data_IF_026949559466
#
_entry.id   IF_026949559466
#
_cell.length_a   1.000
_cell.length_b   1.000
_cell.length_c   1.000
_cell.angle_alpha   90.00
_cell.angle_beta   90.00
_cell.angle_gamma   90.00
#
_symmetry.space_group_name_H-M   'P 1'
#
loop_
_entity.id
_entity.type
_entity.pdbx_description
1 polymer ?
#
# COMPACT_ATOMS: atom_id res chain seq x y z
N UNK A 1 20.31 36.02 18.22
CA UNK A 1 20.13 34.47 18.37
C UNK A 1 20.31 33.77 17.72
N UNK A 2 21.59 33.34 17.21
CA UNK A 2 22.24 32.47 16.44
C UNK A 2 21.73 31.01 16.22
N UNK A 3 20.25 31.30 15.23
CA UNK A 3 19.80 30.02 15.26
C UNK A 3 20.44 29.03 14.18
N UNK A 4 20.49 28.01 13.87
CA UNK A 4 20.96 26.72 13.04
C UNK A 4 20.37 26.79 11.79
N UNK A 5 21.26 26.45 10.82
CA UNK A 5 20.03 26.44 9.19
C UNK A 5 19.17 25.48 8.96
N UNK A 6 18.25 25.48 8.45
CA UNK A 6 17.37 24.62 8.14
C UNK A 6 18.20 23.02 7.36
N UNK A 7 17.92 22.23 7.57
CA UNK A 7 18.61 20.73 7.14
C UNK A 7 17.24 19.79 6.59
N UNK A 8 17.52 19.86 5.12
CA UNK A 8 16.60 18.60 4.81
C UNK A 8 16.89 17.87 4.67
N UNK A 9 16.53 16.33 5.47
CA UNK A 9 16.97 15.01 5.80
C UNK A 9 17.02 14.11 4.33
N UNK A 10 16.70 13.75 3.44
CA UNK A 10 16.10 13.11 2.41
C UNK A 10 16.67 11.62 2.61
N UNK A 11 15.47 10.96 2.35
CA UNK A 11 15.04 9.28 2.62
C UNK A 11 15.49 8.48 1.45
N UNK A 12 16.89 7.77 1.76
CA UNK A 12 17.73 7.15 0.47
C UNK A 12 17.25 5.63 -0.02
N UNK A 13 16.34 5.39 0.91
CA UNK A 13 15.39 4.18 0.68
C UNK A 13 14.35 4.00 0.04
N UNK A 14 13.87 5.47 0.29
CA UNK A 14 12.31 5.13 -0.65
C UNK A 14 12.33 5.98 -2.10
N UNK A 15 11.47 5.17 -2.86
CA UNK A 15 11.34 5.33 -4.33
C UNK A 15 10.27 5.63 -4.63
N UNK A 16 9.91 6.33 -5.86
CA UNK A 16 8.97 6.83 -6.64
C UNK A 16 8.75 6.62 -8.22
N UNK A 17 8.47 5.71 -8.27
CA UNK A 17 8.34 5.35 -9.93
C UNK A 17 7.24 4.72 -10.61
N UNK A 18 6.64 5.75 -11.86
CA UNK A 18 5.17 5.63 -12.05
C UNK A 18 5.03 4.51 -12.53
N UNK A 19 6.26 2.98 -12.85
CA UNK A 19 5.85 1.98 -13.58
C UNK A 19 6.29 0.98 -12.81
N UNK A 20 6.54 1.14 -11.30
CA UNK A 20 6.17 0.65 -9.96
C UNK A 20 5.28 0.93 -9.12
N UNK A 21 4.26 -0.25 -9.06
CA UNK A 21 3.66 -0.18 -7.70
C UNK A 21 2.40 1.17 -7.94
N UNK A 22 1.97 1.27 -9.30
CA UNK A 22 1.36 2.27 -9.70
C UNK A 22 1.99 3.79 -9.25
N UNK A 23 2.88 4.16 -9.02
CA UNK A 23 3.67 5.14 -8.65
C UNK A 23 3.12 5.40 -7.32
N UNK A 24 2.69 4.26 -6.16
CA UNK A 24 3.23 4.44 -4.99
C UNK A 24 4.67 4.77 -4.90
N UNK A 25 4.78 5.46 -3.16
CA UNK A 25 6.32 5.47 -2.97
C UNK A 25 6.47 3.93 -2.05
N UNK A 26 7.67 3.41 -2.36
CA UNK A 26 8.00 2.08 -2.53
C UNK A 26 9.45 2.09 -1.87
N UNK A 27 9.73 1.27 -0.69
CA UNK A 27 10.91 0.67 0.04
C UNK A 27 12.40 -0.19 -1.63
N UNK A 28 13.44 0.70 -1.46
CA UNK A 28 13.80 0.33 -2.77
C UNK A 28 14.49 -0.81 -2.56
N UNK A 29 14.51 -1.43 -3.92
CA UNK A 29 15.24 -2.95 -3.74
C UNK A 29 14.14 -3.82 -3.63
N UNK A 30 12.48 -3.64 -3.25
CA UNK A 30 11.27 -4.13 -3.11
C UNK A 30 10.00 -3.43 -3.52
N UNK A 31 9.38 -4.74 -3.89
CA UNK A 31 8.07 -4.28 -4.00
C UNK A 31 6.85 -4.28 -2.49
N UNK A 32 7.23 -3.75 -2.10
CA UNK A 32 7.00 -3.40 -0.28
C UNK A 32 6.70 -1.72 -0.49
N UNK A 33 5.05 -1.26 -0.48
CA UNK A 33 5.06 -0.20 -0.77
C UNK A 33 4.81 0.80 1.02
N UNK A 34 5.31 2.01 0.75
CA UNK A 34 5.51 2.47 2.45
C UNK A 34 4.28 2.61 2.82
N UNK A 35 3.65 2.97 2.18
CA UNK A 35 1.79 3.23 2.71
C UNK A 35 1.09 1.88 3.77
N UNK A 36 2.25 0.07 3.03
CA UNK A 36 2.02 -0.64 3.89
C UNK A 36 2.17 -0.51 5.23
N UNK A 37 3.79 -0.11 5.45
CA UNK A 37 4.41 -0.22 6.67
C UNK A 37 3.60 0.76 7.37
N UNK A 38 3.20 1.81 6.62
CA UNK A 38 2.93 2.65 7.77
C UNK A 38 1.48 2.51 8.27
N UNK A 39 0.66 2.13 7.05
CA UNK A 39 -1.05 1.31 8.01
C UNK A 39 -0.77 0.26 9.25
N UNK A 40 0.16 -0.82 9.24
CA UNK A 40 0.88 -1.58 10.41
C UNK A 40 1.05 -0.27 11.47
N UNK A 41 2.08 0.44 11.27
CA UNK A 41 2.20 1.03 12.61
C UNK A 41 1.45 2.22 12.87
N UNK A 42 0.46 2.88 12.28
CA UNK A 42 -0.78 3.53 12.42
C UNK A 42 -1.65 2.64 13.30
N UNK A 43 -1.79 1.14 13.22
CA UNK A 43 -2.86 0.61 13.73
C UNK A 43 -2.30 0.09 15.53
N UNK A 44 -1.01 0.25 14.83
CA UNK A 44 -0.31 0.28 17.10
C UNK A 44 0.76 -0.71 16.96
N UNK A 45 1.10 -1.18 15.67
CA UNK A 45 1.99 -2.44 15.59
C UNK A 45 3.38 -1.70 15.21
N UNK A 46 4.12 -2.56 16.60
CA UNK A 46 5.41 -1.94 17.07
C UNK A 46 6.43 -2.37 15.87
N UNK A 47 7.21 -1.50 15.77
CA UNK A 47 8.58 -1.16 14.23
C UNK A 47 9.44 -2.52 14.32
N UNK A 48 9.49 -3.37 15.55
CA UNK A 48 10.19 -4.32 15.47
C UNK A 48 9.36 -5.42 15.42
N UNK A 49 7.93 -5.58 15.51
CA UNK A 49 7.34 -6.57 14.67
C UNK A 49 7.12 -6.24 13.08
N UNK A 50 7.72 -5.25 12.43
CA UNK A 50 7.70 -5.24 11.54
C UNK A 50 8.92 -5.66 10.31
N UNK A 51 9.98 -5.51 11.26
CA UNK A 51 11.68 -5.55 10.99
C UNK A 51 11.20 -7.26 10.75
N UNK A 52 10.60 -8.06 12.18
CA UNK A 52 10.32 -9.19 12.16
C UNK A 52 9.24 -10.05 10.97
N UNK A 53 8.51 -9.27 10.20
CA UNK A 53 7.73 -9.57 9.34
C UNK A 53 8.45 -9.11 7.71
N UNK A 54 9.20 -8.45 7.78
CA UNK A 54 9.75 -7.75 6.33
C UNK A 54 11.21 -7.88 6.59
N UNK A 55 12.21 -8.99 7.28
CA UNK A 55 13.51 -9.02 7.16
C UNK A 55 13.96 -8.74 6.09
N UNK A 56 14.05 -9.16 4.84
CA UNK A 56 14.64 -8.84 3.71
C UNK A 56 14.83 -7.18 3.24
N UNK A 57 13.98 -6.48 4.20
CA UNK A 57 14.03 -5.26 4.25
C UNK A 57 15.28 -4.55 4.91
N UNK A 58 15.08 -4.85 6.16
CA UNK A 58 15.63 -4.71 7.26
C UNK A 58 15.84 -3.86 7.82
N UNK A 59 16.41 -3.05 9.21
CA UNK A 59 15.60 -2.31 9.70
C UNK A 59 16.18 -0.85 9.73
N UNK A 60 16.75 -0.36 8.96
CA UNK A 60 17.63 0.83 8.17
C UNK A 60 16.44 1.22 7.42
N UNK A 61 15.84 0.45 6.66
CA UNK A 61 14.81 0.51 5.44
C UNK A 61 13.65 0.83 5.81
N UNK A 62 13.20 0.05 7.16
CA UNK A 62 12.13 0.28 7.76
C UNK A 62 11.87 1.50 8.07
N UNK A 63 12.70 2.08 9.14
CA UNK A 63 12.96 3.20 9.84
C UNK A 63 12.56 4.56 8.89
N UNK A 64 13.35 4.42 7.50
CA UNK A 64 13.53 5.10 6.74
C UNK A 64 12.23 5.72 5.86
N UNK A 65 11.80 4.38 5.99
CA UNK A 65 10.30 4.33 5.23
C UNK A 65 8.92 5.14 5.97
N UNK A 66 9.07 4.67 7.08
CA UNK A 66 8.40 5.36 8.49
C UNK A 66 8.99 6.61 8.53
N UNK A 67 9.86 7.43 8.64
CA UNK A 67 10.06 8.57 8.56
C UNK A 67 9.89 9.22 7.46
N UNK A 68 9.90 9.12 6.27
CA UNK A 68 9.21 9.31 4.88
C UNK A 68 7.80 9.59 5.38
N UNK A 69 7.17 8.78 5.64
CA UNK A 69 5.35 8.34 5.80
C UNK A 69 5.29 9.72 6.87
N UNK A 70 6.28 9.98 8.01
CA UNK A 70 5.91 10.99 9.25
C UNK A 70 6.26 12.71 8.78
N UNK A 71 6.84 12.37 7.63
CA UNK A 71 7.59 13.98 6.81
C UNK A 71 6.63 14.00 5.73
N UNK A 72 5.56 13.02 5.19
CA UNK A 72 4.90 12.93 4.06
C UNK A 72 3.65 12.38 4.53
N UNK A 73 2.56 12.83 5.18
CA UNK A 73 1.58 12.23 5.49
C UNK A 73 0.55 12.58 4.87
N UNK A 74 0.32 13.38 3.95
CA UNK A 74 -0.59 13.90 3.07
C UNK A 74 -0.44 12.94 2.25
N UNK A 75 1.05 12.25 1.55
CA UNK A 75 1.10 11.41 0.39
C UNK A 75 1.04 9.97 0.64
N UNK A 76 1.17 9.46 2.24
CA UNK A 76 0.07 8.46 2.19
C UNK A 76 -1.24 8.63 2.53
N UNK A 77 -1.88 9.75 3.26
CA UNK A 77 -3.31 9.82 2.74
C UNK A 77 -4.03 9.73 1.47
N UNK A 78 -2.79 10.29 0.23
CA UNK A 78 -3.59 9.93 -1.33
C UNK A 78 -3.35 8.87 -1.37
N UNK A 79 -2.49 7.89 -0.78
CA UNK A 79 -2.27 6.59 -1.23
C UNK A 79 -3.22 5.77 -0.64
N UNK A 80 -3.19 6.20 0.31
CA UNK A 80 -4.39 5.19 0.98
C UNK A 80 -5.60 5.21 0.33
N UNK A 81 -6.28 6.14 0.36
CA UNK A 81 -7.48 6.81 -0.87
C UNK A 81 -7.26 6.00 -2.06
N UNK A 82 -6.57 5.88 -2.52
CA UNK A 82 -6.22 5.70 -3.87
C UNK A 82 -6.21 4.03 -4.30
N UNK A 83 -5.86 2.83 -3.20
CA UNK A 83 -5.71 1.69 -2.60
C UNK A 83 -7.19 1.33 -2.45
N UNK A 84 -7.81 2.04 -1.40
CA UNK A 84 -9.27 1.93 -1.32
C UNK A 84 -10.67 1.78 -2.39
N UNK A 85 -9.69 2.67 -3.57
CA UNK A 85 -10.70 3.35 -4.34
C UNK A 85 -10.11 2.10 -5.50
N UNK A 86 -9.19 2.03 -5.56
CA UNK A 86 -9.27 0.12 -6.17
C UNK A 86 -9.61 -1.03 -5.89
N UNK A 87 -9.67 -1.41 -4.40
CA UNK A 87 -10.23 -2.17 -3.82
C UNK A 87 -11.69 -2.43 -3.73
N UNK A 88 -12.00 -1.06 -4.26
CA UNK A 88 -13.89 -1.20 -3.87
C UNK A 88 -14.16 -1.34 -5.24
N UNK A 89 -13.44 -1.06 -6.31
CA UNK A 89 -13.82 -0.78 -7.83
C UNK A 89 -13.69 -3.10 -8.11
N UNK A 90 -12.67 -3.09 -7.51
CA UNK A 90 -12.13 -4.65 -7.90
C UNK A 90 -13.14 -5.43 -7.18
N UNK A 91 -14.04 -5.46 -6.29
CA UNK A 91 -14.99 -6.12 -5.28
C UNK A 91 -16.47 -5.61 -6.16
N UNK A 92 -16.82 -4.74 -6.42
CA UNK A 92 -17.96 -4.12 -7.79
C UNK A 92 -17.83 -5.04 -8.93
N UNK A 93 -16.42 -4.95 -9.95
CA UNK A 93 -16.54 -6.07 -10.58
C UNK A 93 -16.49 -7.61 -10.56
N UNK A 94 -16.37 -8.43 -8.99
CA UNK A 94 -15.95 -9.67 -8.39
C UNK A 94 -17.40 -9.77 -8.42
N UNK A 95 -18.30 -8.87 -7.43
CA UNK A 95 -19.99 -9.42 -7.29
C UNK A 95 -20.76 -9.02 -8.80
N UNK A 96 -20.10 -8.33 -9.40
CA UNK A 96 -20.95 -8.18 -11.14
C UNK A 96 -20.68 -9.64 -11.90
N UNK A 97 -19.29 -10.34 -11.64
CA UNK A 97 -18.91 -11.64 -12.46
C UNK A 97 -19.59 -12.38 -11.37
N UNK A 98 -20.17 -12.74 -10.27
CA UNK A 98 -20.84 -13.68 -9.46
C UNK A 98 -22.10 -13.75 -10.03
N UNK A 99 -22.76 -12.44 -10.10
CA UNK A 99 -23.81 -12.34 -10.14
C UNK A 99 -24.49 -12.97 -11.99
N UNK A 100 -23.64 -12.57 -12.84
CA UNK A 100 -23.77 -13.35 -14.19
C UNK A 100 -23.18 -14.60 -14.59
N UNK A 101 -22.21 -15.27 -13.43
CA UNK A 101 -22.69 -16.53 -13.56
C UNK A 101 -23.48 -17.25 -12.55
N UNK A 102 -24.11 -16.59 -11.75
CA UNK A 102 -25.66 -17.01 -11.03
C UNK A 102 -26.22 -17.54 -12.30
N UNK A 103 -26.67 -17.21 -13.74
CA UNK A 103 -27.58 -17.48 -14.66
C UNK A 103 -28.26 -19.00 -14.51
N UNK A 104 -29.47 -19.10 -14.46
CA UNK A 104 -30.26 -19.97 -14.31
C UNK A 104 -29.97 -20.72 -16.07
N UNK A 105 -29.85 -21.71 -16.26
CA UNK A 105 -29.86 -22.67 -16.95
C UNK A 105 -30.78 -23.41 -16.27
N UNK A 106 -32.02 -23.11 -16.75
CA UNK A 106 -33.21 -23.63 -16.64
C UNK A 106 -32.86 -24.80 -17.39
N UNK A 107 -32.75 -26.38 -16.95
CA UNK A 107 -32.97 -27.36 -16.94
C UNK A 107 -34.17 -27.78 -17.80
N UNK A 108 -34.38 -27.14 -18.81
CA UNK A 108 -35.25 -27.87 -19.86
C UNK A 108 -35.20 -29.15 -19.70
N UNK A 109 -36.28 -29.92 -18.63
CA UNK A 109 -36.61 -31.00 -19.41
C UNK A 109 -37.15 -31.56 -20.37
N UNK A 110 -36.67 -32.19 -21.76
CA UNK A 110 -37.41 -32.25 -22.73
C UNK A 110 -38.08 -33.69 -22.75
N UNK A 111 -39.34 -33.03 -22.25
CA UNK A 111 -40.68 -34.04 -21.85
C UNK A 111 -40.25 -34.68 -23.60
N UNK A 112 -40.37 -35.96 -23.78
CA UNK A 112 -40.42 -37.08 -24.81
C UNK A 112 -42.08 -36.59 -25.29
#
# INVERSE_FOLDING_TARGET
>A
MDHLPIILVPHPHVRVDKKVMGGSPHVAGSRVPVRRLWQFYRTGTEVEVLIRRFPKLGAVKIFDALAFAFDNQEVMEIDMAREEQMLAVQGEIALTAERQMALPFKSQSYDE
#
